data_IF_566328120363
#
_entry.id   IF_566328120363
#
_cell.length_a   1.000
_cell.length_b   1.000
_cell.length_c   1.000
_cell.angle_alpha   90.00
_cell.angle_beta   90.00
_cell.angle_gamma   90.00
#
_symmetry.space_group_name_H-M   'P 1'
#
loop_
_entity.id
_entity.type
_entity.pdbx_description
1 polymer ?
#
# COMPACT_ATOMS: atom_id res chain seq x y z
N UNK A 1 3.83 -1.61 -29.82
CA UNK A 1 3.43 -2.12 -28.56
C UNK A 1 3.18 -1.12 -27.67
N UNK A 2 2.14 -1.08 -27.03
CA UNK A 2 2.45 -0.05 -26.08
C UNK A 2 1.51 -1.01 -24.61
N UNK A 3 2.44 -0.59 -23.60
CA UNK A 3 2.56 -1.21 -22.49
C UNK A 3 2.95 -0.46 -21.33
N UNK A 4 1.70 -0.45 -19.95
CA UNK A 4 1.52 -0.27 -18.79
C UNK A 4 1.61 -1.07 -17.71
N UNK A 5 2.68 -0.54 -16.89
CA UNK A 5 2.62 -1.05 -15.52
C UNK A 5 2.51 -0.71 -13.93
N UNK A 6 1.43 -1.43 -13.35
CA UNK A 6 1.06 -1.61 -11.92
C UNK A 6 2.45 -1.79 -11.22
N UNK A 7 2.61 -1.52 -10.31
CA UNK A 7 3.78 -2.13 -9.43
C UNK A 7 3.82 -1.50 -8.07
N UNK A 8 3.79 -2.92 -7.43
CA UNK A 8 3.34 -2.29 -5.79
C UNK A 8 4.53 -2.73 -5.18
N UNK A 9 5.01 -1.78 -4.11
CA UNK A 9 6.18 -1.79 -3.62
C UNK A 9 5.99 -1.78 -1.87
N UNK A 10 6.53 -2.70 -1.13
CA UNK A 10 6.21 -2.92 0.19
C UNK A 10 7.48 -1.93 1.26
N UNK A 11 6.45 -1.33 1.68
CA UNK A 11 7.02 -0.37 2.59
C UNK A 11 8.56 -1.04 3.72
N UNK A 12 9.85 -0.70 3.68
CA UNK A 12 10.22 -1.66 5.27
C UNK A 12 10.32 -0.78 6.56
N UNK A 13 8.69 -0.65 7.11
CA UNK A 13 8.44 -0.25 8.40
C UNK A 13 8.37 -1.57 9.29
N UNK A 14 8.69 -0.88 10.31
CA UNK A 14 8.43 -1.87 11.49
C UNK A 14 7.62 -2.03 12.19
N UNK A 15 6.15 -1.53 11.68
CA UNK A 15 4.75 -1.65 11.84
C UNK A 15 3.75 -1.16 10.64
N UNK A 16 2.88 -1.84 10.77
CA UNK A 16 1.85 -1.63 9.58
C UNK A 16 1.36 -0.30 9.28
N UNK A 17 1.11 -0.34 8.25
CA UNK A 17 0.34 0.97 7.81
C UNK A 17 -0.66 2.12 8.25
N UNK A 18 -1.74 1.35 8.93
CA UNK A 18 -3.01 1.58 10.25
C UNK A 18 -2.85 1.51 11.95
N UNK A 19 -2.37 0.52 12.12
CA UNK A 19 -2.06 0.26 12.94
C UNK A 19 -0.49 -0.18 13.79
N UNK A 20 -0.38 -0.68 14.89
CA UNK A 20 0.73 -0.64 15.66
C UNK A 20 1.60 -2.34 15.34
N UNK A 21 0.96 -3.08 14.74
CA UNK A 21 1.68 -4.36 14.78
C UNK A 21 2.23 -4.47 13.52
N UNK A 22 3.23 -5.88 14.20
CA UNK A 22 4.89 -5.46 13.21
C UNK A 22 4.70 -5.91 12.23
N UNK A 23 5.26 -5.42 11.11
CA UNK A 23 5.49 -5.47 9.55
C UNK A 23 6.59 -6.96 9.23
N UNK A 24 6.11 -7.93 9.64
CA UNK A 24 7.13 -8.73 9.20
C UNK A 24 7.02 -10.14 8.46
N UNK A 25 7.62 -10.61 7.57
CA UNK A 25 6.85 -11.72 6.93
C UNK A 25 7.49 -13.11 7.51
N UNK A 26 6.95 -13.94 7.10
CA UNK A 26 7.19 -15.44 7.82
C UNK A 26 7.08 -16.03 8.99
N UNK A 27 6.33 -15.22 10.01
CA UNK A 27 5.88 -15.41 11.51
C UNK A 27 4.40 -16.54 11.49
N UNK A 28 4.63 -16.97 12.54
CA UNK A 28 3.47 -18.17 12.76
C UNK A 28 2.02 -16.74 12.26
N UNK A 29 1.18 -18.06 11.78
CA UNK A 29 0.04 -17.23 11.04
C UNK A 29 -0.82 -16.48 12.29
N UNK A 30 -1.62 -15.42 12.10
CA UNK A 30 -2.37 -14.76 12.47
C UNK A 30 -1.71 -14.14 14.35
N UNK A 31 0.06 -14.26 14.09
CA UNK A 31 0.12 -13.83 15.52
C UNK A 31 0.54 -12.22 15.55
N UNK A 32 0.52 -11.36 14.41
CA UNK A 32 0.87 -9.93 14.13
C UNK A 32 -0.76 -8.83 14.07
N UNK A 33 -1.30 -9.40 15.04
CA UNK A 33 -2.11 -9.18 14.20
C UNK A 33 -3.54 -7.97 15.48
N UNK A 34 -4.12 -7.41 15.29
CA UNK A 34 -4.89 -6.53 16.56
C UNK A 34 -6.34 -6.10 15.59
N UNK A 35 -7.29 -5.76 16.51
CA UNK A 35 -8.80 -5.47 15.94
C UNK A 35 -8.40 -4.50 14.39
N UNK A 36 -8.09 -3.83 14.34
CA UNK A 36 -7.88 -2.74 13.17
C UNK A 36 -7.29 -3.78 11.58
N UNK A 37 -6.46 -4.27 12.20
CA UNK A 37 -5.89 -5.05 10.82
C UNK A 37 -6.80 -6.58 11.27
N UNK A 38 -7.98 -6.70 11.45
CA UNK A 38 -8.77 -7.59 11.51
C UNK A 38 -10.31 -7.25 11.20
N UNK A 39 -10.35 -5.98 11.53
CA UNK A 39 -11.81 -5.26 10.82
C UNK A 39 -12.50 -5.19 11.51
N UNK A 40 -12.15 -5.99 13.19
CA UNK A 40 -12.82 -5.76 14.05
C UNK A 40 -14.58 -4.23 14.49
N UNK A 41 -15.49 -4.70 14.58
CA UNK A 41 -15.80 -3.51 14.78
C UNK A 41 -15.45 -2.96 15.81
N UNK A 42 -15.89 -1.28 15.74
CA UNK A 42 -14.77 0.00 16.66
C UNK A 42 -13.96 0.13 16.58
N UNK A 43 -13.27 -0.63 15.83
CA UNK A 43 -11.27 -0.43 15.64
C UNK A 43 -11.35 1.13 14.57
N UNK A 44 -10.60 1.40 14.39
CA UNK A 44 -9.86 2.67 13.71
C UNK A 44 -8.77 2.83 12.98
N UNK A 45 -8.63 3.69 12.02
CA UNK A 45 -7.01 3.55 11.44
C UNK A 45 -6.38 4.45 11.97
N UNK A 46 -4.53 4.26 12.11
CA UNK A 46 -3.83 5.28 12.34
C UNK A 46 -3.12 5.33 11.67
N UNK A 47 -2.90 6.23 10.47
CA UNK A 47 -1.53 6.49 9.40
C UNK A 47 0.17 6.24 10.41
N UNK A 48 0.35 5.42 9.95
CA UNK A 48 2.11 5.52 10.06
C UNK A 48 2.92 6.27 9.71
N UNK A 49 3.49 6.87 10.25
CA UNK A 49 4.50 8.40 9.79
C UNK A 49 5.30 8.18 9.17
N UNK A 50 6.07 6.87 9.62
CA UNK A 50 7.10 6.44 8.79
C UNK A 50 7.18 5.90 6.83
N UNK A 51 6.06 5.59 7.21
CA UNK A 51 5.35 4.83 5.90
C UNK A 51 5.39 6.21 5.16
N UNK A 52 4.50 7.01 5.84
CA UNK A 52 4.51 8.66 4.72
C UNK A 52 5.86 9.44 4.73
N UNK A 53 6.36 9.21 5.05
CA UNK A 53 7.92 9.47 4.78
C UNK A 53 8.34 9.14 3.45
N UNK A 54 7.99 7.73 4.20
CA UNK A 54 9.04 6.56 2.86
C UNK A 54 7.95 6.90 1.61
N UNK A 55 6.83 6.91 1.34
CA UNK A 55 6.36 7.67 0.31
C UNK A 55 6.75 8.73 -0.56
N UNK A 56 6.54 9.62 0.59
CA UNK A 56 7.50 11.04 0.12
C UNK A 56 9.03 11.20 -0.56
N UNK A 57 9.27 10.24 -0.11
CA UNK A 57 10.76 9.98 -0.88
C UNK A 57 11.14 9.17 -1.72
N UNK A 58 10.05 8.10 -2.06
CA UNK A 58 10.09 7.32 -3.41
C UNK A 58 9.25 8.49 -4.61
N UNK A 59 8.42 9.27 -4.22
CA UNK A 59 7.83 10.32 -4.91
C UNK A 59 9.14 10.99 -5.41
N UNK A 60 9.97 11.78 -4.88
CA UNK A 60 11.07 12.51 -4.79
C UNK A 60 11.89 11.75 -5.94
N UNK A 61 12.49 10.39 -5.55
CA UNK A 61 12.96 9.88 -5.95
C UNK A 61 12.68 9.33 -7.37
N UNK A 62 11.50 9.45 -7.42
CA UNK A 62 10.32 9.25 -9.32
C UNK A 62 10.78 10.32 -9.79
N UNK A 63 11.28 11.62 -9.53
CA UNK A 63 10.70 12.75 -9.63
C UNK A 63 9.20 13.41 -9.82
N UNK A 64 8.72 12.91 -8.79
CA UNK A 64 7.36 13.40 -8.66
C UNK A 64 6.60 15.23 -8.08
N UNK A 65 5.69 15.10 -8.48
CA UNK A 65 5.39 16.47 -7.41
C UNK A 65 4.41 15.74 -6.08
N UNK A 66 4.99 16.18 -4.94
CA UNK A 66 4.51 15.62 -3.60
C UNK A 66 3.42 16.37 -3.30
N UNK A 67 2.04 15.93 -2.89
CA UNK A 67 0.72 16.95 -2.84
C UNK A 67 0.34 16.21 -1.55
N UNK A 68 -0.48 17.22 -1.15
CA UNK A 68 -1.41 16.83 -0.44
C UNK A 68 -2.60 15.61 -0.83
N UNK A 69 -2.90 14.75 0.23
CA UNK A 69 -3.79 13.59 -0.46
C UNK A 69 -4.31 13.08 0.63
N UNK A 70 -5.60 11.88 0.05
CA UNK A 70 -6.64 12.29 0.86
C UNK A 70 -6.67 10.22 0.66
N UNK A 71 -6.89 9.50 1.87
CA UNK A 71 -7.41 8.10 1.77
C UNK A 71 -8.62 7.93 1.74
N UNK A 72 -8.95 6.98 0.60
CA UNK A 72 -10.47 6.43 0.13
C UNK A 72 -10.62 4.93 0.66
N UNK A 73 -11.98 4.60 0.55
CA UNK A 73 -12.24 3.08 0.72
C UNK A 73 -12.50 2.65 -0.90
N UNK A 74 -11.58 1.86 -0.73
CA UNK A 74 -11.73 0.66 -2.12
C UNK A 74 -12.54 -0.32 -2.09
N UNK A 75 -13.37 0.04 -2.13
CA UNK A 75 -14.99 -1.29 -1.03
C UNK A 75 -14.81 -2.61 -2.21
N UNK A 76 -14.32 -3.84 -2.08
CA UNK A 76 -14.50 -5.07 -2.58
C UNK A 76 -14.95 -6.21 -1.14
N UNK A 77 -15.47 -7.07 -2.15
CA UNK A 77 -15.55 -8.50 -0.88
C UNK A 77 -14.27 -9.90 -1.28
N UNK A 78 -13.90 -9.93 -0.58
CA UNK A 78 -12.88 -10.80 -0.68
C UNK A 78 -12.27 -11.43 0.67
N UNK A 79 -11.55 -13.08 1.09
CA UNK A 79 -11.60 -13.37 2.36
C UNK A 79 -10.45 -12.77 2.92
N UNK A 80 -9.40 -12.21 2.53
CA UNK A 80 -8.32 -11.61 2.66
C UNK A 80 -8.34 -10.15 3.00
N UNK A 81 -9.30 -9.77 2.86
CA UNK A 81 -9.78 -8.13 2.92
C UNK A 81 -10.61 -8.09 4.13
N UNK A 82 -10.44 -8.31 5.56
CA UNK A 82 -11.43 -8.40 6.26
C UNK A 82 -12.19 -7.14 6.54
N UNK A 83 -12.40 -5.80 6.06
CA UNK A 83 -12.65 -4.69 6.25
C UNK A 83 -13.79 -4.21 5.08
N UNK A 84 -13.91 -5.29 4.22
CA UNK A 84 -14.57 -5.69 2.48
C UNK A 84 -14.51 -4.13 2.50
N UNK A 85 -12.94 -3.31 2.66
CA UNK A 85 -12.49 -2.35 1.64
C UNK A 85 -10.84 -2.15 2.29
N UNK A 86 -10.32 -1.62 0.77
CA UNK A 86 -8.84 -1.86 0.75
C UNK A 86 -8.59 -0.06 1.57
N UNK A 87 -8.13 0.58 2.72
CA UNK A 87 -7.50 2.00 2.76
C UNK A 87 -6.56 2.06 1.68
N UNK A 88 -7.36 2.89 0.63
CA UNK A 88 -5.65 3.51 -0.73
C UNK A 88 -6.11 5.02 -1.07
N UNK A 89 -5.39 5.28 -1.57
CA UNK A 89 -6.02 6.90 -2.32
C UNK A 89 -6.24 6.70 -4.06
N UNK A 90 -7.19 7.31 -3.83
CA UNK A 90 -8.19 7.70 -5.11
C UNK A 90 -7.68 8.95 -6.40
N UNK A 91 -8.33 9.80 -6.24
CA UNK A 91 -8.18 11.00 -7.04
C UNK A 91 -7.19 12.12 -6.64
N UNK A 92 -7.04 11.73 -5.49
CA UNK A 92 -5.68 13.16 -4.43
C UNK A 92 -4.14 12.04 -4.02
N UNK A 93 -3.96 11.34 -5.07
CA UNK A 93 -2.55 10.76 -4.06
C UNK A 93 -1.46 11.19 -4.08
N UNK A 94 -0.94 10.82 -3.13
CA UNK A 94 0.53 11.46 -2.40
C UNK A 94 1.66 12.29 -3.56
N UNK A 95 1.66 11.39 -4.73
CA UNK A 95 2.72 11.60 -5.71
C UNK A 95 1.89 11.90 -6.72
N UNK A 96 2.42 12.55 -7.82
CA UNK A 96 2.09 12.51 -9.26
C UNK A 96 2.60 12.98 -10.01
N UNK A 97 2.61 12.02 -11.52
CA UNK A 97 3.64 13.64 -12.58
C UNK A 97 4.85 13.10 -12.30
N UNK A 98 5.05 11.77 -12.24
CA UNK A 98 7.11 11.26 -11.97
C UNK A 98 7.31 11.12 -13.83
N UNK A 99 8.46 10.71 -13.36
CA UNK A 99 9.39 9.99 -14.40
C UNK A 99 10.40 8.96 -13.84
N UNK A 100 10.69 7.87 -14.48
CA UNK A 100 12.30 7.21 -14.18
C UNK A 100 13.05 7.10 -15.75
N UNK A 101 13.76 7.74 -15.31
CA UNK A 101 15.39 7.36 -15.97
C UNK A 101 15.77 5.87 -16.03
N UNK A 102 15.99 5.34 -17.38
CA UNK A 102 16.64 4.27 -17.53
C UNK A 102 18.09 4.23 -17.85
N UNK A 103 18.97 3.11 -17.97
CA UNK A 103 19.92 3.48 -18.00
C UNK A 103 20.69 3.66 -20.08
N UNK A 104 19.74 3.29 -20.96
CA UNK A 104 19.89 3.86 -21.76
C UNK A 104 19.36 5.14 -22.02
N UNK A 105 18.75 6.04 -21.42
CA UNK A 105 18.48 7.11 -21.82
C UNK A 105 16.98 7.03 -21.97
N UNK A 106 16.03 6.28 -21.82
CA UNK A 106 14.51 6.48 -22.03
C UNK A 106 14.11 6.79 -20.87
N UNK A 107 13.48 7.67 -20.71
CA UNK A 107 12.09 8.05 -19.91
C UNK A 107 11.02 8.00 -20.02
N UNK A 108 10.52 6.73 -19.01
CA UNK A 108 9.58 6.40 -18.53
C UNK A 108 8.74 7.13 -17.88
N UNK A 109 7.37 7.83 -18.03
CA UNK A 109 6.46 8.42 -17.38
C UNK A 109 5.48 7.56 -16.05
N UNK A 110 5.79 8.38 -15.18
CA UNK A 110 5.10 7.67 -13.62
C UNK A 110 3.91 8.52 -13.39
N UNK A 111 2.88 7.91 -13.58
CA UNK A 111 1.81 8.58 -13.83
C UNK A 111 1.20 8.64 -11.87
N UNK A 112 1.34 8.13 -11.02
CA UNK A 112 1.50 8.21 -9.74
C UNK A 112 2.10 7.32 -9.03
N UNK A 113 2.43 7.55 -7.50
CA UNK A 113 2.61 6.63 -6.85
C UNK A 113 1.80 7.11 -5.31
N UNK A 114 1.43 6.03 -4.50
CA UNK A 114 0.21 6.42 -3.79
C UNK A 114 0.77 5.23 -2.78
N UNK A 115 -0.01 5.26 -1.07
CA UNK A 115 -0.21 4.67 -0.23
C UNK A 115 -1.37 3.31 -0.70
N UNK A 116 -1.36 2.55 0.57
CA UNK A 116 -2.52 1.41 0.27
C UNK A 116 -1.76 0.20 1.32
N UNK A 117 -2.75 -0.26 2.35
CA UNK A 117 -2.41 -1.11 2.73
C UNK A 117 -2.76 -2.15 2.24
N UNK A 118 -2.04 -3.42 2.51
CA UNK A 118 -1.96 -4.53 1.40
C UNK A 118 -2.85 -5.65 2.81
N UNK A 119 -3.47 -6.40 1.53
CA UNK A 119 -4.16 -7.95 2.35
C UNK A 119 -3.53 -8.93 2.96
N UNK A 120 -4.59 -9.90 3.54
CA UNK A 120 -4.07 -10.90 4.28
C UNK A 120 -3.61 -11.72 3.21
N UNK A 121 -3.32 -12.81 3.63
CA UNK A 121 -2.49 -13.93 2.48
C UNK A 121 -3.88 -15.28 2.49
N UNK A 122 -4.33 -16.06 1.80
CA UNK A 122 -4.98 -17.03 1.89
C UNK A 122 -3.99 -18.03 1.14
N UNK A 123 -3.90 -19.28 1.96
CA UNK A 123 -3.65 -20.53 1.51
C UNK A 123 -4.89 -21.41 1.55
N UNK A 124 -5.02 -22.18 0.33
CA UNK A 124 -5.70 -23.20 -0.13
C UNK A 124 -4.98 -24.42 0.09
N UNK A 125 -6.10 -25.29 1.00
CA UNK A 125 -5.68 -26.42 1.78
C UNK A 125 -6.37 -27.79 1.22
N UNK A 126 -6.09 -28.53 0.26
CA UNK A 126 -6.55 -29.91 0.02
C UNK A 126 -7.91 -29.10 -1.64
N UNK A 127 -7.60 -30.00 -2.43
CA UNK A 127 -8.36 -30.40 -3.44
C UNK A 127 -9.32 -31.32 -3.14
N UNK A 128 -10.41 -31.71 -3.82
CA UNK A 128 -11.34 -32.67 -3.83
C UNK A 128 -12.18 -32.75 -4.84
#
# INVERSE_FOLDING_TARGET
>A
MVVGLEVHCELSTATKLFCGCRNAFGDEPNTNICPVCLGLPGSLPVVNQRAVEFAMRIGEALHCSVEPSIFHRKNYFYPDMPKDYQVSQYDMPINVRGRLELPDGTSVGVTRAHMEEDTGKTTHVGGG
#
